data_IF_634914392042
#
_entry.id   IF_634914392042
#
_cell.length_a   1.000
_cell.length_b   1.000
_cell.length_c   1.000
_cell.angle_alpha   90.00
_cell.angle_beta   90.00
_cell.angle_gamma   90.00
#
_symmetry.space_group_name_H-M   'P 1'
#
loop_
_entity.id
_entity.type
_entity.pdbx_description
1 polymer ?
#
# COMPACT_ATOMS: atom_id res chain seq x y z
N UNK A 1 -9.77 -29.49 -36.38
CA UNK A 1 -8.28 -29.43 -35.77
C UNK A 1 -8.97 -27.79 -35.47
N UNK A 2 -8.79 -27.56 -34.23
CA UNK A 2 -8.65 -26.34 -33.25
C UNK A 2 -7.76 -26.20 -32.89
N UNK A 3 -6.53 -24.99 -33.83
CA UNK A 3 -5.24 -25.02 -33.16
C UNK A 3 -5.84 -23.68 -32.18
N UNK A 4 -5.16 -24.59 -31.12
CA UNK A 4 -5.06 -23.73 -29.48
C UNK A 4 -3.38 -22.42 -29.92
N UNK A 5 -4.11 -21.38 -30.59
CA UNK A 5 -3.35 -20.58 -30.22
C UNK A 5 -2.93 -20.18 -28.65
N UNK A 6 -2.06 -20.54 -28.22
CA UNK A 6 -1.06 -20.29 -26.97
C UNK A 6 -1.28 -18.77 -26.46
N UNK A 7 -1.96 -18.32 -25.55
CA UNK A 7 -1.47 -16.71 -24.78
C UNK A 7 -0.46 -16.79 -24.17
N UNK A 8 0.82 -16.60 -24.94
CA UNK A 8 2.13 -16.53 -24.35
C UNK A 8 2.69 -14.69 -24.13
N UNK A 9 1.65 -13.95 -23.46
CA UNK A 9 1.84 -12.70 -23.02
C UNK A 9 2.11 -12.77 -21.41
N UNK A 10 2.59 -14.05 -20.85
CA UNK A 10 2.80 -13.88 -19.18
C UNK A 10 4.50 -13.01 -19.31
N UNK A 11 3.20 -12.04 -18.18
CA UNK A 11 4.35 -10.64 -17.97
C UNK A 11 5.16 -11.24 -16.70
N UNK A 12 6.66 -12.06 -16.95
CA UNK A 12 7.01 -11.95 -15.98
C UNK A 12 8.04 -11.44 -15.20
N UNK A 13 7.47 -11.78 -13.44
CA UNK A 13 8.29 -10.93 -12.50
C UNK A 13 9.54 -10.49 -12.98
N UNK A 14 10.30 -9.32 -12.54
CA UNK A 14 11.39 -8.96 -13.17
C UNK A 14 12.38 -9.17 -12.31
N UNK A 15 13.49 -10.17 -12.73
CA UNK A 15 14.26 -10.22 -11.21
C UNK A 15 15.13 -8.98 -11.08
N UNK A 16 14.99 -8.22 -10.38
CA UNK A 16 16.12 -7.82 -9.26
C UNK A 16 17.73 -8.02 -9.30
N UNK A 17 18.05 -7.63 -9.61
CA UNK A 17 19.73 -7.80 -9.21
C UNK A 17 19.89 -6.36 -8.50
N UNK A 18 20.60 -6.54 -7.11
CA UNK A 18 20.93 -5.58 -6.45
C UNK A 18 22.58 -5.65 -7.58
N UNK A 19 23.15 -3.87 -7.71
CA UNK A 19 24.51 -3.40 -7.85
C UNK A 19 24.99 -4.17 -6.92
N UNK A 20 26.26 -4.42 -7.11
CA UNK A 20 27.16 -4.58 -5.90
C UNK A 20 27.41 -3.67 -5.20
N UNK A 21 27.10 -4.11 -3.37
CA UNK A 21 27.85 -2.77 -2.99
C UNK A 21 29.04 -1.85 -3.24
N UNK A 22 29.72 -2.40 -3.90
CA UNK A 22 30.89 -1.16 -3.91
C UNK A 22 30.53 -0.87 -5.39
N UNK A 23 29.52 -0.71 -6.50
CA UNK A 23 28.87 0.00 -7.61
C UNK A 23 27.47 0.88 -7.05
N UNK A 24 27.44 0.74 -5.69
CA UNK A 24 26.05 1.77 -5.15
C UNK A 24 27.30 3.36 -5.57
N UNK A 25 26.94 3.65 -6.66
CA UNK A 25 27.16 5.32 -6.40
C UNK A 25 26.19 6.23 -6.69
N UNK A 26 24.79 5.77 -6.88
CA UNK A 26 23.71 6.78 -6.88
C UNK A 26 24.18 7.47 -5.79
N UNK A 27 23.67 9.09 -5.67
CA UNK A 27 23.79 9.99 -4.48
C UNK A 27 22.03 10.07 -4.06
N UNK A 28 21.77 9.56 -2.95
CA UNK A 28 20.80 10.03 -1.97
C UNK A 28 20.52 11.68 -2.57
N UNK A 29 18.76 11.99 -3.07
CA UNK A 29 18.39 12.92 -3.42
C UNK A 29 17.30 13.39 -2.18
N UNK A 30 17.72 14.50 -1.39
CA UNK A 30 16.70 14.77 -0.13
C UNK A 30 15.76 16.38 -0.82
N UNK A 31 15.00 16.46 -0.85
CA UNK A 31 14.04 17.76 -0.68
C UNK A 31 13.38 18.03 0.55
N UNK A 32 13.51 19.13 0.87
CA UNK A 32 13.13 19.98 2.02
C UNK A 32 12.18 20.95 1.52
N UNK A 33 11.37 21.57 2.67
CA UNK A 33 10.11 22.28 2.64
C UNK A 33 10.70 23.65 1.64
N UNK A 34 11.79 23.63 1.59
CA UNK A 34 12.49 24.95 0.19
C UNK A 34 13.03 24.73 -1.18
N UNK A 35 13.04 23.28 -1.10
CA UNK A 35 13.53 22.50 -1.99
C UNK A 35 14.65 21.53 -1.91
N UNK A 36 15.41 20.94 -2.80
CA UNK A 36 16.67 19.99 -2.84
C UNK A 36 17.50 20.88 -1.91
N UNK A 37 17.82 19.76 -1.01
CA UNK A 37 18.85 19.64 0.29
C UNK A 37 20.78 19.67 -0.57
N UNK A 38 21.39 20.70 -0.12
CA UNK A 38 22.71 20.68 -0.60
C UNK A 38 23.35 18.93 0.18
N UNK A 39 24.34 18.90 -0.55
CA UNK A 39 25.17 17.40 -0.35
C UNK A 39 25.70 17.05 1.12
N UNK A 40 25.96 18.32 1.78
CA UNK A 40 26.37 18.60 2.94
C UNK A 40 25.15 17.82 4.03
N UNK A 41 23.66 19.04 4.03
CA UNK A 41 22.45 18.82 4.40
C UNK A 41 22.38 17.56 4.24
N UNK A 42 21.92 16.80 3.37
CA UNK A 42 21.66 15.48 2.71
C UNK A 42 22.94 14.00 3.87
N UNK A 43 23.98 14.71 3.70
CA UNK A 43 25.03 13.68 4.85
C UNK A 43 24.61 13.96 5.75
N UNK A 44 24.34 14.98 6.58
CA UNK A 44 23.69 15.04 7.76
C UNK A 44 22.72 14.69 8.05
N UNK A 45 21.73 14.57 7.42
CA UNK A 45 20.74 14.09 7.61
C UNK A 45 20.84 12.86 7.62
N UNK A 46 21.71 11.49 6.67
CA UNK A 46 21.30 10.49 6.42
C UNK A 46 22.52 9.87 7.85
N UNK A 47 23.71 10.46 7.89
CA UNK A 47 23.93 10.15 9.10
C UNK A 47 23.02 10.37 10.50
N UNK A 48 22.65 11.14 10.34
CA UNK A 48 21.60 11.35 11.52
C UNK A 48 20.36 9.90 11.94
N UNK A 49 20.13 9.65 10.88
CA UNK A 49 18.80 8.35 10.34
C UNK A 49 19.49 7.44 10.31
N UNK A 50 20.71 7.35 9.79
CA UNK A 50 21.79 6.02 9.90
C UNK A 50 22.24 5.44 11.53
N UNK A 51 22.21 6.57 12.15
CA UNK A 51 22.36 6.50 14.23
C UNK A 51 21.51 5.77 14.59
N UNK A 52 19.98 5.78 14.30
CA UNK A 52 19.14 5.08 15.02
C UNK A 52 18.96 3.96 14.39
N UNK A 53 19.60 2.97 13.40
CA UNK A 53 19.64 2.04 13.28
C UNK A 53 20.66 1.02 13.74
N UNK A 54 20.70 -0.55 14.41
CA UNK A 54 21.33 -1.28 14.84
C UNK A 54 22.47 -1.14 13.84
N UNK A 55 22.89 -1.22 12.88
CA UNK A 55 23.97 -1.02 11.93
C UNK A 55 23.94 0.41 10.93
N UNK A 56 24.19 1.11 11.74
CA UNK A 56 24.42 2.45 10.96
C UNK A 56 24.97 2.28 9.05
N UNK A 57 26.20 1.57 8.69
CA UNK A 57 26.40 1.35 7.77
C UNK A 57 25.46 0.83 6.85
N UNK A 58 24.31 -0.53 7.35
CA UNK A 58 23.73 -0.83 6.59
C UNK A 58 22.27 -0.01 6.64
N UNK A 59 21.79 0.54 7.21
CA UNK A 59 20.80 1.73 6.69
C UNK A 59 21.40 2.38 4.92
N UNK A 60 22.10 3.40 5.78
CA UNK A 60 23.17 4.31 4.51
C UNK A 60 23.42 3.42 2.62
N UNK A 61 23.77 2.37 3.51
CA UNK A 61 23.89 1.17 2.04
C UNK A 61 22.21 1.11 1.42
N UNK A 62 21.28 0.52 1.84
CA UNK A 62 19.96 0.61 1.54
C UNK A 62 19.28 1.63 1.30
N UNK A 63 19.45 2.54 1.65
CA UNK A 63 19.09 4.09 1.31
C UNK A 63 19.87 4.49 -0.06
N UNK A 64 20.95 4.01 -0.32
CA UNK A 64 21.56 4.58 -1.32
C UNK A 64 21.27 3.56 -2.83
N UNK A 65 21.54 2.06 -1.67
CA UNK A 65 20.72 1.02 -3.43
C UNK A 65 19.08 1.36 -3.22
N UNK A 66 18.15 2.02 -2.32
CA UNK A 66 16.98 2.29 -2.71
C UNK A 66 16.59 3.26 -3.45
N UNK A 67 17.36 4.45 -3.56
CA UNK A 67 17.80 5.73 -4.20
C UNK A 67 18.10 4.75 -5.84
N UNK A 68 18.78 4.30 -6.21
CA UNK A 68 19.24 3.78 -7.27
C UNK A 68 17.52 2.88 -8.39
N UNK A 69 17.40 2.43 -7.38
CA UNK A 69 16.37 0.88 -7.97
C UNK A 69 14.63 2.03 -8.21
N UNK A 70 14.59 2.85 -6.84
CA UNK A 70 13.20 3.30 -7.14
C UNK A 70 13.15 5.08 -7.60
N UNK A 71 14.64 5.63 -7.73
CA UNK A 71 14.71 6.39 -8.21
C UNK A 71 13.87 7.81 -7.66
N UNK A 72 13.41 7.93 -6.86
CA UNK A 72 12.21 8.80 -6.00
C UNK A 72 13.18 9.23 -4.96
N UNK A 73 13.18 10.70 -4.73
CA UNK A 73 14.02 11.48 -3.68
C UNK A 73 13.50 11.36 -1.95
N UNK A 74 14.45 11.05 -0.94
CA UNK A 74 13.35 11.78 -0.07
C UNK A 74 13.08 12.94 0.17
N UNK A 75 11.87 13.02 1.11
CA UNK A 75 11.15 14.33 1.55
C UNK A 75 11.64 14.48 3.09
N UNK A 76 12.02 15.68 3.60
CA UNK A 76 12.34 15.59 4.70
C UNK A 76 11.11 17.03 5.33
N UNK A 77 10.94 17.35 6.34
CA UNK A 77 9.97 18.41 7.05
C UNK A 77 8.62 17.95 7.33
N UNK A 78 8.09 16.25 6.92
CA UNK A 78 6.82 15.95 6.89
C UNK A 78 6.73 15.65 8.18
N UNK A 79 5.15 15.46 9.10
CA UNK A 79 4.29 15.06 9.61
C UNK A 79 3.83 14.14 9.33
N UNK A 80 3.91 12.52 9.84
CA UNK A 80 3.42 11.46 9.48
C UNK A 80 2.32 10.86 11.02
N UNK A 81 1.13 10.69 10.77
CA UNK A 81 0.56 10.02 11.69
C UNK A 81 0.13 8.76 11.18
N UNK A 82 -0.25 7.42 12.11
CA UNK A 82 -0.22 6.47 11.64
C UNK A 82 -1.97 6.15 11.86
N UNK A 83 -2.62 5.86 11.13
CA UNK A 83 -4.12 5.73 11.63
C UNK A 83 -4.60 4.26 11.05
N UNK A 84 -4.72 3.82 12.10
CA UNK A 84 -5.28 2.54 12.52
C UNK A 84 -6.78 1.97 12.11
N UNK A 85 -7.27 1.49 11.48
CA UNK A 85 -8.09 0.68 11.21
C UNK A 85 -9.34 1.78 10.82
N UNK A 86 -10.76 1.58 10.30
CA UNK A 86 -11.18 2.12 9.58
C UNK A 86 -11.94 3.15 10.06
N UNK A 87 -11.79 3.02 11.67
CA UNK A 87 -12.53 4.46 12.39
C UNK A 87 -11.59 5.60 12.25
N UNK A 88 -10.30 5.53 12.43
CA UNK A 88 -9.69 5.99 12.80
C UNK A 88 -9.27 7.14 11.12
N UNK A 89 -8.86 5.76 9.97
CA UNK A 89 -9.01 6.49 8.53
C UNK A 89 -10.12 7.21 8.38
N UNK A 90 -11.31 6.53 8.05
CA UNK A 90 -12.37 7.87 8.57
C UNK A 90 -13.01 9.11 8.63
N UNK A 91 -12.54 9.05 10.19
CA UNK A 91 -12.09 9.99 11.09
C UNK A 91 -11.24 11.53 10.22
N UNK A 92 -10.09 10.90 10.17
CA UNK A 92 -8.98 11.47 9.56
C UNK A 92 -9.39 12.20 8.01
N UNK A 93 -9.95 11.45 7.15
CA UNK A 93 -10.58 11.54 5.74
C UNK A 93 -11.77 12.75 5.93
N UNK A 94 -12.39 12.38 7.10
CA UNK A 94 -13.76 13.46 6.80
C UNK A 94 -13.35 14.79 7.31
N UNK A 95 -12.52 14.63 8.48
CA UNK A 95 -11.84 16.01 9.02
C UNK A 95 -10.76 16.94 8.01
N UNK A 96 -10.00 16.24 6.91
CA UNK A 96 -9.45 17.24 6.00
C UNK A 96 -10.46 17.33 5.03
N UNK A 97 -11.40 16.15 4.09
CA UNK A 97 -12.37 16.68 3.03
C UNK A 97 -12.84 18.46 4.08
N UNK A 98 -13.21 18.19 5.56
CA UNK A 98 -14.07 19.17 6.25
C UNK A 98 -13.08 20.25 5.82
N UNK A 99 -12.07 20.52 5.94
CA UNK A 99 -11.19 21.68 5.80
C UNK A 99 -10.22 21.73 4.54
N UNK A 100 -10.58 21.67 4.07
CA UNK A 100 -10.15 21.40 2.52
C UNK A 100 -10.78 22.81 1.88
N UNK A 101 -9.84 23.48 1.38
CA UNK A 101 -10.72 25.11 0.94
C UNK A 101 -10.77 25.48 -0.90
N UNK A 102 -9.27 24.47 -0.94
CA UNK A 102 -9.10 24.43 -3.06
C UNK A 102 -9.58 23.77 -3.61
N UNK A 103 -8.89 22.52 -2.85
CA UNK A 103 -9.61 21.07 -3.82
C UNK A 103 -9.33 20.05 -3.05
N UNK A 104 -9.77 18.77 -3.68
CA UNK A 104 -9.43 17.69 -3.16
C UNK A 104 -9.51 16.40 -4.33
N UNK A 105 -8.76 16.15 -3.91
CA UNK A 105 -8.61 14.43 -5.23
C UNK A 105 -8.41 13.49 -4.27
N UNK A 106 -9.77 12.57 -4.72
CA UNK A 106 -9.60 11.11 -4.46
C UNK A 106 -9.10 9.77 -5.40
N UNK A 107 -8.47 9.03 -5.27
CA UNK A 107 -8.12 7.90 -6.31
C UNK A 107 -8.21 6.61 -4.94
N UNK A 108 -9.43 5.88 -5.58
CA UNK A 108 -9.74 4.62 -4.82
C UNK A 108 -9.93 3.88 -5.85
N UNK A 109 -9.57 2.17 -5.35
CA UNK A 109 -10.20 0.88 -5.70
C UNK A 109 -11.72 0.97 -5.65
N UNK A 110 -11.85 0.75 -4.34
CA UNK A 110 -13.16 1.07 -3.78
C UNK A 110 -13.65 1.74 -3.38
N UNK A 111 -15.07 2.37 -3.73
CA UNK A 111 -15.42 4.00 -3.39
C UNK A 111 -17.04 3.51 -3.43
N UNK A 112 -17.44 3.70 -2.25
CA UNK A 112 -18.93 3.53 -1.73
C UNK A 112 -19.54 4.34 -1.10
N UNK A 113 -20.83 4.88 -1.21
CA UNK A 113 -21.05 5.49 0.05
C UNK A 113 -21.05 4.85 2.01
N UNK A 114 -20.05 5.75 2.33
CA UNK A 114 -19.81 5.63 3.64
C UNK A 114 -20.15 6.72 4.55
N UNK A 115 -20.12 6.76 5.91
CA UNK A 115 -20.59 7.57 6.53
C UNK A 115 -19.23 7.76 8.12
N UNK A 116 -19.76 9.25 8.58
CA UNK A 116 -18.52 9.31 9.80
C UNK A 116 -19.76 9.96 10.61
N UNK A 117 -19.68 9.74 11.97
CA UNK A 117 -20.60 10.68 13.31
C UNK A 117 -21.80 11.05 12.39
N UNK A 118 -22.76 10.18 11.36
CA UNK A 118 -24.01 10.16 11.04
C UNK A 118 -24.30 11.50 10.01
N UNK A 119 -22.72 11.91 9.11
CA UNK A 119 -22.80 12.32 8.04
C UNK A 119 -21.88 11.54 7.20
N UNK A 120 -23.16 12.03 5.83
CA UNK A 120 -22.78 10.83 4.58
C UNK A 120 -21.21 11.55 3.53
N UNK A 121 -20.50 10.84 3.31
CA UNK A 121 -19.50 10.79 1.84
C UNK A 121 -19.77 11.81 1.31
N UNK A 122 -20.85 11.49 0.17
CA UNK A 122 -21.26 11.86 -0.78
C UNK A 122 -22.12 13.67 -0.47
N UNK A 123 -22.50 13.45 0.49
CA UNK A 123 -23.53 14.59 0.88
C UNK A 123 -22.45 15.81 1.40
N UNK A 124 -21.17 15.52 2.30
CA UNK A 124 -20.24 16.07 2.30
C UNK A 124 -19.50 16.43 1.29
N UNK A 125 -18.84 15.88 -0.04
CA UNK A 125 -18.17 15.99 -0.98
C UNK A 125 -19.21 17.01 -1.70
N UNK A 126 -20.39 16.82 -2.42
CA UNK A 126 -21.36 18.05 -2.46
C UNK A 126 -21.19 18.95 -2.12
N UNK A 127 -21.55 19.37 -0.20
CA UNK A 127 -21.28 20.55 0.16
C UNK A 127 -20.07 21.22 -0.32
N UNK A 128 -18.78 20.82 0.12
CA UNK A 128 -17.33 21.14 -0.32
C UNK A 128 -17.44 21.67 -1.76
N UNK A 129 -18.05 20.85 -2.84
CA UNK A 129 -18.24 21.33 -4.59
C UNK A 129 -18.70 22.43 -3.88
N UNK A 130 -20.15 22.79 -3.71
CA UNK A 130 -20.93 23.96 -3.77
C UNK A 130 -20.23 24.65 -3.35
N UNK A 131 -19.30 24.72 -2.06
CA UNK A 131 -18.61 25.94 -1.23
C UNK A 131 -17.88 26.21 -2.29
N UNK A 132 -17.17 26.00 -3.51
CA UNK A 132 -16.25 26.32 -4.29
C UNK A 132 -14.60 25.42 -4.46
N UNK A 133 -15.13 24.57 -3.14
CA UNK A 133 -13.34 23.56 -3.51
C UNK A 133 -14.33 22.30 -4.95
N UNK A 134 -12.86 22.66 -5.33
CA UNK A 134 -12.61 21.91 -6.40
C UNK A 134 -12.28 20.29 -6.38
N UNK A 135 -13.47 19.47 -6.69
CA UNK A 135 -13.03 18.06 -6.68
C UNK A 135 -13.33 16.62 -7.91
N UNK A 136 -11.84 16.07 -7.78
CA UNK A 136 -11.43 15.05 -8.85
C UNK A 136 -11.45 14.01 -8.33
N UNK A 137 -12.29 12.97 -8.75
CA UNK A 137 -12.34 11.42 -8.49
C UNK A 137 -11.62 10.75 -9.75
N UNK A 138 -10.97 9.38 -9.46
CA UNK A 138 -10.69 8.26 -9.80
C UNK A 138 -11.09 7.46 -8.73
N UNK A 139 -11.57 6.32 -9.98
CA UNK A 139 -12.27 5.24 -9.40
C UNK A 139 -12.32 3.96 -9.95
N UNK A 140 -11.33 2.73 -9.53
CA UNK A 140 -11.71 1.10 -10.20
C UNK A 140 -12.81 0.71 -10.82
N UNK A 141 -13.08 0.79 -12.13
CA UNK A 141 -14.34 -0.02 -12.48
C UNK A 141 -14.66 -1.37 -11.59
N UNK A 142 -13.66 -2.44 -11.67
CA UNK A 142 -14.06 -3.26 -10.85
C UNK A 142 -14.18 -3.40 -9.73
N UNK A 143 -13.17 -2.74 -8.85
CA UNK A 143 -13.09 -2.39 -7.39
C UNK A 143 -14.14 -2.30 -7.21
N UNK A 144 -15.05 -0.83 -7.99
CA UNK A 144 -16.26 -0.32 -7.22
C UNK A 144 -17.93 -0.94 -8.01
N UNK A 145 -17.55 -2.04 -8.68
CA UNK A 145 -18.33 -2.93 -9.32
C UNK A 145 -20.05 -3.05 -8.51
N UNK A 146 -19.41 -3.03 -7.37
CA UNK A 146 -20.88 -2.93 -6.31
C UNK A 146 -21.62 -1.54 -5.87
N UNK A 147 -20.63 -0.52 -5.80
CA UNK A 147 -21.77 0.74 -5.88
C UNK A 147 -22.80 1.18 -6.80
N UNK A 148 -23.41 1.60 -6.15
CA UNK A 148 -24.84 1.70 -6.93
C UNK A 148 -24.82 2.99 -8.02
N UNK A 149 -24.87 2.82 -9.13
CA UNK A 149 -24.17 4.32 -9.92
C UNK A 149 -25.16 5.59 -10.09
N UNK A 150 -26.16 5.52 -9.38
CA UNK A 150 -26.89 6.69 -8.42
C UNK A 150 -25.58 7.54 -7.63
N UNK A 151 -24.92 6.66 -6.96
CA UNK A 151 -24.05 7.46 -6.22
C UNK A 151 -23.21 8.62 -6.84
N UNK A 152 -22.89 7.86 -8.36
CA UNK A 152 -21.74 8.37 -8.85
C UNK A 152 -22.25 10.12 -9.67
N UNK A 153 -23.74 9.06 -10.15
CA UNK A 153 -24.72 10.73 -10.49
C UNK A 153 -24.80 11.77 -9.65
N UNK A 154 -25.20 11.53 -8.65
CA UNK A 154 -25.28 12.66 -7.81
C UNK A 154 -24.11 13.51 -7.30
N UNK A 155 -22.90 12.43 -7.63
CA UNK A 155 -21.60 13.26 -7.56
C UNK A 155 -21.43 14.03 -8.55
N UNK A 156 -21.44 13.50 -10.38
CA UNK A 156 -21.35 14.45 -11.06
C UNK A 156 -22.29 14.92 -11.31
N UNK A 157 -23.62 15.16 -11.00
CA UNK A 157 -24.76 16.01 -10.99
C UNK A 157 -24.31 17.58 -10.13
N UNK A 158 -23.58 17.32 -9.08
CA UNK A 158 -23.09 18.12 -8.22
C UNK A 158 -21.45 19.10 -8.43
N UNK A 159 -21.68 18.67 -10.04
CA UNK A 159 -20.39 19.01 -10.74
C UNK A 159 -18.70 18.84 -10.52
N UNK A 160 -18.97 17.50 -9.29
CA UNK A 160 -17.74 16.84 -9.08
C UNK A 160 -17.16 16.24 -10.45
N UNK A 161 -15.74 15.91 -10.76
CA UNK A 161 -15.24 15.90 -11.62
C UNK A 161 -14.70 14.08 -11.34
N UNK A 162 -15.27 13.09 -12.74
CA UNK A 162 -14.84 11.69 -11.80
C UNK A 162 -14.75 10.88 -13.44
N UNK A 163 -13.12 10.29 -13.13
CA UNK A 163 -12.47 9.06 -13.95
C UNK A 163 -12.82 7.67 -13.90
N UNK A 164 -13.40 7.23 -14.62
CA UNK A 164 -13.61 5.52 -14.50
C UNK A 164 -12.59 5.02 -14.58
N UNK A 165 -12.10 4.53 -14.24
CA UNK A 165 -10.48 3.48 -14.24
C UNK A 165 -10.87 2.11 -14.92
N UNK A 166 -10.12 2.03 -16.33
CA UNK A 166 -10.57 0.68 -16.79
C UNK A 166 -12.14 0.34 -16.76
N UNK A 167 -12.81 0.85 -17.29
CA UNK A 167 -14.26 0.32 -17.35
C UNK A 167 -14.06 -0.96 -18.16
N UNK A 168 -15.24 -1.90 -18.23
CA UNK A 168 -14.95 -3.28 -18.38
C UNK A 168 -16.05 -2.71 -19.68
N UNK A 169 -15.43 -2.61 -20.96
CA UNK A 169 -16.01 -3.01 -22.38
C UNK A 169 -15.82 -4.36 -22.96
N UNK A 170 -16.84 -4.96 -23.16
CA UNK A 170 -16.86 -6.24 -23.88
C UNK A 170 -16.54 -6.38 -25.23
N UNK A 171 -16.21 -5.18 -25.54
CA UNK A 171 -16.00 -4.90 -27.07
C UNK A 171 -13.80 -4.80 -27.27
N UNK A 172 -13.61 -4.19 -26.10
CA UNK A 172 -12.18 -3.82 -26.33
C UNK A 172 -11.43 -4.40 -25.01
N UNK A 173 -12.11 -5.06 -24.03
CA UNK A 173 -11.72 -6.18 -23.02
C UNK A 173 -10.42 -6.98 -22.99
N UNK A 174 -10.12 -7.20 -24.12
CA UNK A 174 -8.67 -8.32 -24.44
C UNK A 174 -7.77 -8.28 -24.11
N UNK A 175 -7.52 -7.13 -23.33
CA UNK A 175 -5.81 -6.80 -22.99
C UNK A 175 -5.83 -6.06 -21.75
N UNK A 176 -6.36 -5.20 -21.11
CA UNK A 176 -6.35 -4.46 -20.11
C UNK A 176 -7.18 -5.39 -18.74
N UNK A 177 -7.88 -6.24 -18.58
CA UNK A 177 -9.10 -6.37 -17.68
C UNK A 177 -8.08 -6.71 -16.36
N UNK A 178 -6.66 -7.36 -16.54
CA UNK A 178 -6.09 -7.50 -15.34
C UNK A 178 -5.65 -6.21 -14.53
N UNK A 179 -5.16 -5.07 -15.51
CA UNK A 179 -4.74 -3.79 -15.18
C UNK A 179 -5.55 -3.35 -13.97
N UNK A 180 -5.54 -2.94 -12.65
CA UNK A 180 -6.97 -2.18 -11.84
C UNK A 180 -6.07 -0.94 -11.25
N UNK A 181 -6.48 -0.20 -10.94
CA UNK A 181 -6.26 1.16 -9.84
C UNK A 181 -6.39 0.63 -8.84
N UNK A 182 -5.37 -0.07 -7.91
CA UNK A 182 -5.20 -0.45 -6.42
C UNK A 182 -5.09 0.62 -5.14
N UNK A 183 -4.82 1.65 -6.15
CA UNK A 183 -4.11 3.29 -5.01
C UNK A 183 -5.47 3.38 -3.90
N UNK A 184 -4.69 4.19 -2.88
CA UNK A 184 -6.01 4.38 -1.66
C UNK A 184 -5.74 5.57 -1.05
N UNK A 185 -6.00 6.83 -2.20
CA UNK A 185 -5.28 8.04 -1.93
C UNK A 185 -6.27 9.24 -1.78
N UNK A 186 -6.45 9.99 -1.12
CA UNK A 186 -6.64 11.37 -0.57
C UNK A 186 -5.94 12.64 -0.62
N UNK A 187 -6.16 13.48 -1.22
CA UNK A 187 -5.61 14.56 -0.99
C UNK A 187 -6.43 15.77 -0.70
N UNK A 188 -5.89 16.94 0.16
CA UNK A 188 -5.91 17.82 0.90
C UNK A 188 -5.88 19.69 0.63
N UNK A 189 -5.90 20.22 -0.41
CA UNK A 189 -5.11 21.48 -0.74
C UNK A 189 -3.82 20.96 -0.82
N UNK A 190 -2.77 20.36 -1.48
CA UNK A 190 -1.78 19.94 -1.00
C UNK A 190 -1.00 20.09 0.09
N UNK A 191 -1.61 19.72 1.05
CA UNK A 191 -1.48 19.86 2.77
C UNK A 191 -1.53 18.63 2.90
N UNK A 192 -2.36 17.89 3.38
CA UNK A 192 -2.61 16.62 3.56
C UNK A 192 -2.83 15.77 2.39
N UNK A 193 -1.81 14.21 2.56
CA UNK A 193 -2.21 13.39 2.02
C UNK A 193 -3.00 12.48 3.22
N UNK A 194 -3.52 11.38 2.62
CA UNK A 194 -4.16 9.89 3.38
C UNK A 194 -4.23 9.08 2.10
N UNK A 195 -3.20 8.08 2.80
CA UNK A 195 -2.22 7.00 1.59
C UNK A 195 -3.07 5.44 2.69
N UNK A 196 -2.87 4.32 2.27
CA UNK A 196 -2.57 3.10 2.73
C UNK A 196 -3.63 2.06 2.28
N UNK A 197 -4.14 0.70 3.30
CA UNK A 197 -4.94 -0.20 2.16
C UNK A 197 -6.33 0.19 2.43
N UNK A 198 -6.83 0.95 3.42
CA UNK A 198 -7.96 1.28 3.42
C UNK A 198 -8.75 2.22 2.42
N UNK A 199 -9.89 1.20 1.73
CA UNK A 199 -10.54 1.81 0.92
C UNK A 199 -12.14 2.72 1.70
N UNK A 200 -12.60 3.30 0.65
CA UNK A 200 -13.97 4.04 0.78
C UNK A 200 -15.05 3.58 0.88
N UNK A 201 -15.18 2.45 1.78
CA UNK A 201 -15.96 1.07 1.89
C UNK A 201 -16.41 1.19 3.32
N UNK A 202 -17.95 0.23 2.62
CA UNK A 202 -18.06 -0.18 4.37
C UNK A 202 -17.88 -1.55 4.84
N UNK A 203 -16.92 -2.18 4.44
CA UNK A 203 -16.56 -3.11 4.94
C UNK A 203 -15.26 -2.71 6.16
N UNK A 204 -15.13 -1.51 5.92
CA UNK A 204 -13.95 -0.91 7.27
C UNK A 204 -15.28 -0.24 8.45
N UNK A 205 -16.58 0.05 8.53
CA UNK A 205 -16.99 0.52 9.18
C UNK A 205 -17.87 -0.44 10.37
N UNK A 206 -17.27 0.05 11.69
CA UNK A 206 -17.40 -0.95 12.71
C UNK A 206 -19.08 -0.40 12.91
N UNK A 207 -19.85 -1.46 13.65
CA UNK A 207 -20.78 -1.29 14.11
C UNK A 207 -22.04 -1.21 13.63
N UNK A 208 -23.18 -0.88 14.24
CA UNK A 208 -24.53 -1.04 13.39
C UNK A 208 -25.14 -0.42 12.27
N UNK A 209 -24.43 0.34 11.09
CA UNK A 209 -24.15 0.77 10.03
C UNK A 209 -23.95 -0.49 8.52
N UNK A 210 -23.24 -1.46 9.31
CA UNK A 210 -22.71 -2.44 7.60
C UNK A 210 -24.24 -2.64 7.26
N UNK A 211 -24.24 -2.41 6.23
CA UNK A 211 -25.36 -2.87 5.18
C UNK A 211 -26.67 -3.30 5.76
N UNK A 212 -27.97 -2.70 5.52
CA UNK A 212 -29.21 -3.67 5.77
C UNK A 212 -29.35 -5.02 4.69
N UNK A 213 -27.80 -5.49 4.44
CA UNK A 213 -28.38 -7.19 4.06
C UNK A 213 -27.64 -7.61 5.48
N UNK A 214 -29.22 -8.38 5.68
CA UNK A 214 -29.31 -9.35 6.64
C UNK A 214 -27.92 -9.87 7.00
N UNK A 215 -27.93 -9.64 8.71
CA UNK A 215 -26.57 -10.46 9.33
C UNK A 215 -26.84 -11.71 9.17
N UNK A 216 -26.17 -13.00 8.23
CA UNK A 216 -25.69 -14.47 8.47
C UNK A 216 -25.28 -14.42 9.38
N UNK A 217 -25.59 -15.16 10.14
CA UNK A 217 -24.94 -15.29 11.77
C UNK A 217 -23.04 -15.58 11.37
N UNK A 218 -22.71 -14.52 12.15
CA UNK A 218 -21.12 -13.93 12.61
C UNK A 218 -21.50 -12.77 12.21
N UNK A 219 -21.77 -11.88 13.63
CA UNK A 219 -20.93 -10.30 13.22
C UNK A 219 -19.58 -10.35 12.97
N UNK A 220 -19.62 -9.48 11.07
CA UNK A 220 -18.54 -9.27 10.65
C UNK A 220 -17.98 -8.21 11.54
N UNK A 221 -16.75 -8.34 12.10
CA UNK A 221 -15.83 -7.49 12.72
C UNK A 221 -15.23 -6.66 11.41
N UNK A 222 -15.26 -5.64 11.63
CA UNK A 222 -14.60 -4.51 10.97
C UNK A 222 -13.15 -5.15 10.27
N UNK A 223 -12.63 -4.71 8.85
CA UNK A 223 -11.51 -5.17 8.18
C UNK A 223 -10.13 -4.33 9.45
N UNK A 224 -10.00 -4.90 9.12
CA UNK A 224 -8.31 -3.99 10.17
C UNK A 224 -7.55 -3.71 9.14
N UNK A 225 -6.99 -2.19 8.74
CA UNK A 225 -6.00 -1.66 7.93
C UNK A 225 -5.07 -0.48 8.30
N UNK A 226 -3.91 -0.36 7.76
CA UNK A 226 -3.47 0.67 8.27
C UNK A 226 -3.21 1.99 6.89
N UNK A 227 -3.67 3.15 7.51
CA UNK A 227 -3.21 4.29 6.42
C UNK A 227 -1.82 5.05 7.33
N UNK A 228 -1.95 6.54 6.80
CA UNK A 228 -0.97 7.12 6.87
C UNK A 228 -1.80 8.18 6.64
N UNK A 229 -1.72 9.76 7.40
CA UNK A 229 -2.19 11.10 7.19
C UNK A 229 -0.91 11.76 6.60
N UNK A 230 -0.25 12.08 5.94
CA UNK A 230 1.09 13.13 5.91
C UNK A 230 0.97 14.29 5.54
N UNK A 231 1.18 14.82 5.78
CA UNK A 231 1.23 16.31 6.15
C UNK A 231 2.95 16.97 5.63
N UNK A 232 2.96 17.82 4.71
CA UNK A 232 4.44 18.50 4.55
C UNK A 232 4.89 17.99 2.95
N UNK A 233 6.10 18.44 2.78
CA UNK A 233 6.84 18.32 1.71
C UNK A 233 6.72 16.82 0.53
N UNK A 234 6.17 15.92 1.46
CA UNK A 234 6.01 14.66 0.72
C UNK A 234 4.80 14.86 -0.37
N UNK A 235 4.06 15.67 0.25
CA UNK A 235 2.41 15.48 -0.51
C UNK A 235 2.16 16.20 -2.05
N UNK A 236 3.48 16.67 -2.10
CA UNK A 236 3.43 17.44 -3.39
C UNK A 236 3.73 16.34 -4.68
N UNK A 237 4.80 15.29 -4.30
CA UNK A 237 4.93 13.64 -4.94
C UNK A 237 3.58 13.24 -5.07
N UNK A 238 2.84 12.83 -4.10
CA UNK A 238 1.22 11.94 -4.36
C UNK A 238 0.49 13.17 -5.22
N UNK A 239 0.53 14.27 -5.18
CA UNK A 239 0.10 15.61 -5.89
C UNK A 239 0.25 14.95 -7.59
N UNK A 240 2.02 14.76 -8.01
CA UNK A 240 2.27 14.76 -9.38
C UNK A 240 1.91 13.39 -10.01
N UNK A 241 1.69 12.31 -8.81
CA UNK A 241 1.61 10.41 -9.06
C UNK A 241 -0.12 11.07 -9.13
N UNK A 242 -0.96 11.87 -9.04
CA UNK A 242 -2.00 11.67 -9.23
C UNK A 242 -2.52 12.85 -10.52
N UNK A 243 -2.22 13.46 -10.54
CA UNK A 243 -1.89 14.73 -11.70
C UNK A 243 -1.73 13.85 -13.32
N UNK A 244 -0.78 12.68 -13.03
CA UNK A 244 -0.41 11.90 -14.14
C UNK A 244 -1.15 10.79 -14.50
N UNK A 245 -1.89 10.56 -13.71
CA UNK A 245 -2.57 9.40 -13.51
C UNK A 245 -4.36 10.01 -14.37
N UNK A 246 -4.56 11.29 -13.50
CA UNK A 246 -5.95 12.15 -14.01
C UNK A 246 -5.84 12.11 -15.77
N UNK A 247 -4.73 12.70 -16.07
CA UNK A 247 -4.20 13.02 -17.63
C UNK A 247 -4.41 11.56 -18.32
N UNK A 248 -3.54 10.70 -17.83
CA UNK A 248 -4.24 9.57 -18.65
C UNK A 248 -5.44 9.01 -18.64
N UNK A 249 -6.44 9.42 -17.50
CA UNK A 249 -7.55 8.37 -17.73
C UNK A 249 -8.50 9.17 -18.70
N UNK A 250 -7.60 10.84 -19.14
CA UNK A 250 -8.55 11.81 -19.99
C UNK A 250 -9.12 13.05 -18.87
N UNK A 251 -8.30 13.37 -18.01
CA UNK A 251 -9.24 14.58 -17.21
C UNK A 251 -8.33 15.40 -17.33
N UNK A 252 -8.97 16.61 -17.55
CA UNK A 252 -8.28 17.74 -18.20
C UNK A 252 -7.06 18.44 -16.89
N UNK A 253 -6.14 18.90 -17.44
CA UNK A 253 -5.29 19.76 -16.95
C UNK A 253 -5.47 20.41 -15.32
N UNK A 254 -5.38 20.20 -14.46
CA UNK A 254 -5.98 21.28 -13.17
C UNK A 254 -5.14 22.26 -13.42
N UNK A 255 -5.85 23.95 -13.34
CA UNK A 255 -5.30 24.96 -13.72
C UNK A 255 -4.51 25.33 -12.01
N UNK A 256 -5.03 24.36 -10.96
CA UNK A 256 -4.56 25.03 -9.51
C UNK A 256 -3.17 24.11 -9.02
N UNK A 257 -2.96 23.10 -10.38
CA UNK A 257 -1.63 22.89 -10.83
C UNK A 257 -0.28 23.93 -10.60
N UNK A 258 -0.60 24.93 -10.33
CA UNK A 258 0.92 25.95 -10.65
C UNK A 258 0.62 26.85 -9.50
N UNK A 259 0.14 26.92 -8.27
CA UNK A 259 0.19 27.47 -7.32
C UNK A 259 1.16 26.92 -6.35
N UNK A 260 2.28 27.61 -5.45
CA UNK A 260 3.04 27.31 -4.59
C UNK A 260 2.66 26.35 -3.64
N UNK A 261 4.28 25.34 -3.01
CA UNK A 261 4.12 24.63 -2.38
C UNK A 261 3.57 25.48 -1.03
N UNK A 262 2.63 24.72 -0.35
CA UNK A 262 2.02 25.37 1.00
C UNK A 262 2.17 24.63 1.80
N UNK A 263 2.98 23.18 1.58
CA UNK A 263 2.93 22.41 2.68
C UNK A 263 3.92 22.54 3.75
N UNK A 264 4.09 23.06 3.78
CA UNK A 264 4.99 23.78 5.03
C UNK A 264 6.34 22.48 5.51
N UNK A 265 6.64 22.70 7.02
CA UNK A 265 7.31 22.29 7.36
C UNK A 265 6.74 21.68 8.77
N UNK A 266 5.63 20.70 8.57
CA UNK A 266 4.94 20.49 10.18
C UNK A 266 5.71 19.69 11.04
N UNK A 267 6.78 19.08 10.41
CA UNK A 267 7.74 17.80 11.45
C UNK A 267 8.91 17.61 10.86
N UNK A 268 9.72 16.66 11.31
CA UNK A 268 11.06 16.55 11.11
C UNK A 268 11.11 15.00 10.03
N UNK A 269 9.70 14.38 9.57
CA UNK A 269 9.80 12.98 9.77
C UNK A 269 10.47 12.50 7.59
N UNK A 270 11.22 11.70 7.64
CA UNK A 270 11.72 11.52 6.52
C UNK A 270 11.13 10.36 5.71
N UNK A 271 10.78 10.71 4.44
CA UNK A 271 9.36 9.98 3.52
C UNK A 271 9.96 9.81 2.42
N UNK A 272 9.60 8.80 1.78
CA UNK A 272 9.95 8.73 0.13
C UNK A 272 8.31 8.06 -0.42
N UNK A 273 8.08 8.49 -1.57
CA UNK A 273 6.94 7.80 -1.81
C UNK A 273 7.43 6.70 -3.23
N UNK A 274 6.13 5.79 -3.24
CA UNK A 274 6.82 4.90 -4.25
C UNK A 274 5.23 4.51 -4.91
N UNK A 275 5.21 5.34 -6.10
CA UNK A 275 4.34 5.26 -7.21
C UNK A 275 4.53 4.09 -8.00
N UNK A 276 3.82 2.85 -8.19
CA UNK A 276 3.63 2.10 -9.22
C UNK A 276 2.49 1.78 -10.21
N UNK A 277 2.96 1.74 -11.79
CA UNK A 277 1.76 1.53 -12.49
C UNK A 277 2.06 0.48 -13.34
N UNK A 278 1.06 -0.11 -13.85
CA UNK A 278 1.11 -1.31 -14.42
C UNK A 278 1.59 -1.24 -16.20
N UNK A 279 2.69 -2.07 -16.20
CA UNK A 279 3.34 -1.78 -17.58
C UNK A 279 3.55 -0.55 -17.71
N UNK A 280 4.39 0.31 -17.06
CA UNK A 280 4.50 1.49 -17.21
C UNK A 280 6.64 1.63 -16.48
N UNK A 281 6.90 2.64 -16.54
CA UNK A 281 8.20 2.57 -16.34
C UNK A 281 8.22 3.00 -15.12
N UNK A 282 7.51 2.84 -13.95
CA UNK A 282 7.39 3.29 -12.05
C UNK A 282 7.27 1.37 -11.86
N UNK A 283 6.42 0.32 -12.73
CA UNK A 283 6.97 -1.15 -12.54
C UNK A 283 8.19 -1.51 -12.50
N UNK A 284 9.10 -1.51 -11.08
CA UNK A 284 8.41 -2.35 -10.32
C UNK A 284 9.39 -1.96 -9.11
N UNK A 285 8.76 -0.45 -8.86
CA UNK A 285 9.63 0.30 -7.95
C UNK A 285 9.33 -0.22 -6.17
N UNK A 286 8.32 -0.16 -5.87
CA UNK A 286 7.81 -0.94 -4.49
C UNK A 286 8.63 -2.65 -4.36
N UNK A 287 8.54 -3.53 -5.43
CA UNK A 287 8.90 -4.62 -5.33
C UNK A 287 10.36 -4.47 -4.87
N UNK A 288 11.12 -3.94 -6.06
CA UNK A 288 12.60 -3.75 -6.06
C UNK A 288 13.34 -2.81 -4.50
N UNK A 289 12.32 -2.34 -4.13
CA UNK A 289 12.70 -1.04 -2.36
C UNK A 289 12.36 -2.29 -1.72
N UNK A 290 11.35 -3.00 -1.24
CA UNK A 290 11.11 -4.06 -0.89
C UNK A 290 12.02 -5.03 -0.23
N UNK A 291 11.81 -5.75 -1.69
CA UNK A 291 13.69 -6.85 -1.59
C UNK A 291 14.82 -6.07 -1.62
N UNK A 292 15.18 -5.21 -1.64
CA UNK A 292 16.79 -4.20 -0.78
C UNK A 292 16.62 -4.43 0.50
N UNK A 293 15.44 -3.55 0.99
CA UNK A 293 14.94 -3.63 2.05
C UNK A 293 15.01 -5.16 3.49
N UNK A 294 14.42 -6.15 2.75
CA UNK A 294 14.89 -7.44 3.19
C UNK A 294 16.34 -7.93 3.19
N UNK A 295 17.05 -7.66 1.65
CA UNK A 295 18.08 -7.84 2.18
C UNK A 295 19.39 -7.27 2.91
N UNK A 296 18.94 -6.14 3.50
CA UNK A 296 19.94 -5.15 4.25
C UNK A 296 19.71 -5.74 5.70
N UNK A 297 18.37 -6.42 6.04
CA UNK A 297 17.89 -5.89 7.59
C UNK A 297 18.84 -7.09 8.27
N UNK A 298 19.35 -6.42 9.44
CA UNK A 298 20.24 -6.84 11.03
C UNK A 298 19.70 -7.30 11.65
N UNK A 299 18.75 -6.74 12.16
CA UNK A 299 18.27 -7.58 13.87
C UNK A 299 16.72 -8.00 13.03
N UNK A 300 16.04 -7.18 13.14
CA UNK A 300 14.41 -7.71 12.36
C UNK A 300 13.65 -7.13 11.41
N UNK A 301 12.71 -8.19 10.84
CA UNK A 301 11.86 -7.86 9.96
C UNK A 301 10.28 -8.16 10.40
N UNK A 302 9.62 -6.85 10.59
CA UNK A 302 7.74 -7.48 11.13
C UNK A 302 7.27 -7.14 9.31
N UNK A 303 6.54 -8.18 9.01
CA UNK A 303 5.48 -7.78 7.54
C UNK A 303 4.38 -8.41 8.57
N UNK A 304 3.20 -7.47 7.85
CA UNK A 304 1.34 -7.53 7.63
C UNK A 304 1.18 -7.43 6.36
N UNK A 305 0.48 -8.72 6.24
CA UNK A 305 0.24 -8.58 4.74
C UNK A 305 -1.37 -9.33 4.95
N UNK A 306 -2.40 -9.01 3.75
CA UNK A 306 -3.50 -8.89 3.66
C UNK A 306 -3.50 -10.25 3.09
N UNK A 307 -2.81 -10.31 1.54
CA UNK A 307 -2.62 -11.52 0.71
C UNK A 307 -0.96 -11.53 0.99
N UNK A 308 -0.81 -12.74 0.80
CA UNK A 308 1.09 -13.29 1.22
C UNK A 308 1.16 -14.59 -0.28
N UNK A 309 1.21 -13.70 -1.50
CA UNK A 309 1.89 -15.20 -2.49
C UNK A 309 2.98 -14.52 -2.93
N UNK A 310 4.20 -14.57 -1.79
CA UNK A 310 5.24 -14.14 -2.19
C UNK A 310 5.82 -14.73 -3.15
N UNK A 311 6.68 -13.64 -4.74
CA UNK A 311 7.32 -14.05 -5.27
C UNK A 311 8.54 -15.39 -5.11
N UNK A 312 9.42 -15.89 -5.97
CA UNK A 312 10.57 -16.58 -5.51
C UNK A 312 11.73 -16.04 -4.69
N UNK A 313 11.77 -14.43 -5.07
CA UNK A 313 13.29 -13.73 -4.90
C UNK A 313 12.80 -13.31 -3.69
N UNK A 314 11.44 -12.72 -2.89
CA UNK A 314 10.59 -12.15 -1.49
C UNK A 314 11.03 -13.86 -0.82
N UNK A 315 10.80 -15.32 -0.96
CA UNK A 315 10.22 -16.18 0.15
C UNK A 315 11.52 -16.25 -0.20
N UNK A 316 12.78 -16.38 -1.00
CA UNK A 316 14.19 -16.53 -0.82
C UNK A 316 15.07 -15.59 0.05
N UNK A 317 14.56 -13.88 -0.27
CA UNK A 317 15.11 -13.00 0.58
C UNK A 317 14.86 -13.15 2.22
N UNK A 318 13.47 -13.19 2.59
CA UNK A 318 13.15 -13.67 3.49
C UNK A 318 13.69 -15.28 4.11
N UNK A 319 14.18 -16.03 3.83
CA UNK A 319 14.75 -17.28 4.60
C UNK A 319 16.03 -17.08 4.44
N UNK A 320 16.73 -16.11 3.83
CA UNK A 320 18.18 -15.66 3.77
C UNK A 320 18.38 -14.66 4.96
N UNK A 321 17.48 -13.76 5.19
CA UNK A 321 17.44 -13.18 6.07
C UNK A 321 17.39 -13.34 7.70
N UNK A 322 16.34 -14.68 7.82
CA UNK A 322 16.42 -15.65 8.85
C UNK A 322 17.39 -15.91 9.24
N UNK A 323 17.88 -16.98 7.98
CA UNK A 323 19.44 -17.98 8.35
C UNK A 323 20.32 -16.95 8.43
N UNK A 324 20.64 -15.94 8.22
CA UNK A 324 21.90 -14.57 8.74
C UNK A 324 21.43 -14.39 10.40
N UNK A 325 20.09 -14.98 10.98
CA UNK A 325 19.95 -14.34 12.68
C UNK A 325 19.03 -12.97 12.51
N UNK A 326 18.15 -12.86 11.38
CA UNK A 326 17.38 -11.48 11.75
C UNK A 326 16.24 -12.34 12.04
N UNK A 327 15.22 -11.78 12.84
CA UNK A 327 14.03 -12.35 13.30
C UNK A 327 12.91 -11.94 12.32
N UNK A 328 12.23 -12.86 12.02
CA UNK A 328 11.73 -12.20 10.59
C UNK A 328 10.25 -12.96 10.89
N UNK A 329 9.28 -12.18 11.03
CA UNK A 329 7.76 -12.85 11.71
C UNK A 329 6.63 -11.92 10.52
N UNK A 330 6.01 -12.56 10.37
CA UNK A 330 4.91 -12.64 9.52
C UNK A 330 3.60 -12.70 10.06
N UNK A 331 2.43 -11.42 9.91
CA UNK A 331 1.64 -11.70 10.36
C UNK A 331 0.24 -12.03 9.13
N UNK A 332 -0.28 -12.81 9.10
CA UNK A 332 -0.92 -12.82 8.12
C UNK A 332 -2.83 -13.19 8.71
N UNK A 333 -3.23 -12.90 7.40
CA UNK A 333 -5.15 -13.49 7.74
C UNK A 333 -5.00 -15.05 8.59
N UNK A 334 -5.62 -15.21 8.77
CA UNK A 334 -5.90 -17.05 8.98
C UNK A 334 -7.39 -17.09 8.10
N UNK A 335 -8.35 -15.53 8.07
CA UNK A 335 -9.66 -15.92 7.10
C UNK A 335 -9.27 -14.83 6.65
N UNK A 336 -9.87 -14.86 4.98
CA UNK A 336 -9.87 -14.12 3.51
C UNK A 336 -10.95 -13.58 2.93
N UNK A 337 -11.41 -13.03 2.44
CA UNK A 337 -12.54 -12.87 1.56
C UNK A 337 -12.18 -13.35 0.05
N UNK A 338 -10.63 -13.65 0.05
CA UNK A 338 -9.96 -14.43 -1.18
C UNK A 338 -9.86 -15.96 -0.91
N UNK A 339 -11.00 -16.67 -1.20
CA UNK A 339 -10.02 -18.39 -0.10
C UNK A 339 -8.98 -19.15 -1.28
N UNK A 340 -8.85 -18.76 -2.50
CA UNK A 340 -7.94 -19.22 -3.64
C UNK A 340 -6.64 -18.83 -3.14
N UNK A 341 -6.47 -17.20 -2.58
CA UNK A 341 -4.99 -16.53 -2.11
C UNK A 341 -4.87 -17.05 -0.72
N UNK A 342 -6.09 -17.59 0.19
CA UNK A 342 -5.22 -18.22 1.32
C UNK A 342 -4.83 -19.43 1.14
N UNK A 343 -5.41 -20.08 0.52
CA UNK A 343 -4.59 -21.48 -0.30
C UNK A 343 -3.18 -21.75 -0.55
N UNK A 344 -2.88 -20.74 -1.57
CA UNK A 344 -1.61 -20.09 -1.87
C UNK A 344 -1.19 -20.00 -0.83
N UNK A 345 -0.96 -18.66 0.21
CA UNK A 345 -0.67 -18.27 1.10
C UNK A 345 0.09 -19.77 2.01
N UNK A 346 -0.97 -20.14 2.77
CA UNK A 346 -0.57 -21.75 3.24
C UNK A 346 0.11 -22.45 2.50
N UNK A 347 0.47 -22.25 1.10
CA UNK A 347 1.20 -23.21 0.44
C UNK A 347 2.61 -22.96 0.75
N UNK A 348 3.25 -22.06 1.34
CA UNK A 348 4.58 -21.30 1.36
C UNK A 348 5.24 -21.73 2.71
N UNK A 349 4.12 -21.63 3.77
CA UNK A 349 4.10 -21.81 5.01
C UNK A 349 5.64 -22.66 5.49
N UNK A 350 5.83 -23.98 4.69
CA UNK A 350 6.42 -24.92 4.87
C UNK A 350 7.73 -24.90 4.50
N UNK A 351 8.16 -24.12 3.58
CA UNK A 351 9.15 -23.27 3.32
C UNK A 351 10.27 -22.32 4.19
N UNK A 352 8.93 -21.57 4.37
CA UNK A 352 9.51 -20.56 5.48
C UNK A 352 9.42 -20.83 6.82
N UNK A 353 8.91 -21.19 7.53
CA UNK A 353 9.05 -22.14 8.54
C UNK A 353 10.48 -23.09 8.79
N UNK A 354 10.40 -24.00 7.92
CA UNK A 354 12.01 -24.33 7.85
C UNK A 354 13.14 -23.43 7.64
N UNK A 355 12.98 -22.65 7.01
CA UNK A 355 13.99 -21.21 6.66
C UNK A 355 14.33 -20.57 7.71
N UNK A 356 13.26 -21.01 9.08
CA UNK A 356 13.76 -20.00 10.34
C UNK A 356 12.90 -18.82 10.46
N UNK A 357 11.76 -18.41 9.49
CA UNK A 357 10.59 -17.47 9.50
C UNK A 357 9.92 -17.81 10.48
N UNK A 358 9.31 -16.92 11.46
CA UNK A 358 8.07 -16.79 12.08
C UNK A 358 6.28 -16.60 11.25
N UNK A 359 5.95 -17.38 11.44
CA UNK A 359 4.52 -17.24 11.03
C UNK A 359 3.35 -17.00 11.89
N UNK A 360 2.47 -15.95 12.19
CA UNK A 360 1.59 -16.15 12.80
C UNK A 360 0.17 -15.76 12.23
N UNK A 361 -0.95 -16.35 12.53
CA UNK A 361 -2.69 -15.94 11.35
C UNK A 361 -3.28 -15.28 12.77
N UNK A 362 -3.50 -14.08 12.11
CA UNK A 362 -4.61 -13.62 12.80
C UNK A 362 -5.81 -13.60 12.88
N UNK A 363 -6.40 -14.41 13.99
CA UNK A 363 -8.02 -14.92 14.16
C UNK A 363 -8.80 -14.23 13.94
N UNK A 364 -9.19 -13.07 14.62
CA UNK A 364 -9.95 -12.02 14.97
C UNK A 364 -10.42 -11.29 13.57
N UNK A 365 -11.46 -11.25 13.13
CA UNK A 365 -11.31 -10.35 11.72
C UNK A 365 -10.78 -10.62 10.63
N UNK A 366 -10.89 -9.60 9.48
CA UNK A 366 -9.80 -9.68 8.06
C UNK A 366 -8.73 -8.63 8.77
N UNK A 367 -7.65 -9.16 8.16
CA UNK A 367 -6.71 -8.23 8.35
C UNK A 367 -6.35 -8.31 6.50
N UNK A 368 -6.28 -7.06 6.41
CA UNK A 368 -6.37 -6.39 4.89
C UNK A 368 -5.08 -5.16 4.86
N UNK A 369 -4.10 -5.11 5.84
CA UNK A 369 -3.01 -3.71 6.07
C UNK A 369 -1.98 -4.83 5.40
N UNK A 370 -1.10 -3.79 4.98
CA UNK A 370 -0.33 -3.78 3.86
C UNK A 370 1.26 -3.06 4.75
N UNK A 371 1.86 -3.52 5.49
CA UNK A 371 2.66 -3.14 6.25
C UNK A 371 4.33 -3.70 6.61
N UNK A 372 5.61 -3.32 6.31
CA UNK A 372 6.65 -3.95 6.93
C UNK A 372 7.11 -3.01 7.49
N UNK A 373 8.29 -3.13 8.76
CA UNK A 373 9.23 -2.68 9.75
C UNK A 373 10.40 -3.40 9.41
N UNK A 374 11.31 -2.35 9.19
CA UNK A 374 12.66 -3.33 9.30
C UNK A 374 13.35 -2.23 10.03
N UNK A 375 14.26 -3.14 11.10
CA UNK A 375 15.21 -2.93 12.30
C UNK A 375 14.38 -1.59 12.46
N UNK A 376 13.13 -1.68 12.90
CA UNK A 376 12.58 -0.27 13.72
C UNK A 376 12.79 1.17 12.99
N UNK A 377 13.52 1.02 12.29
CA UNK A 377 13.80 2.35 11.72
C UNK A 377 13.14 2.69 10.53
N UNK A 378 13.05 2.03 9.57
CA UNK A 378 12.82 1.68 8.19
C UNK A 378 11.12 1.44 8.21
N UNK A 379 9.85 1.80 7.20
CA UNK A 379 8.81 1.56 7.13
C UNK A 379 8.09 1.74 6.58
N UNK A 380 7.46 0.93 5.77
CA UNK A 380 6.22 1.20 4.54
C UNK A 380 4.82 0.64 5.10
N UNK A 381 4.15 1.46 4.56
CA UNK A 381 2.49 1.17 4.58
C UNK A 381 2.00 1.95 3.17
N UNK A 382 1.25 1.15 2.75
CA UNK A 382 0.83 1.27 1.78
C UNK A 382 -0.69 0.50 0.74
N UNK A 383 -0.66 0.47 -0.62
CA UNK A 383 -1.98 -0.29 -1.22
C UNK A 383 -1.18 -1.40 -1.54
N UNK A 384 0.30 -1.79 -1.48
CA UNK A 384 0.92 -3.14 -2.83
C UNK A 384 0.48 -4.15 -1.46
N UNK A 385 -0.45 -5.47 -1.93
CA UNK A 385 -0.12 -6.76 -1.33
C UNK A 385 1.60 -7.45 -2.13
N UNK A 386 1.54 -8.18 -0.93
CA UNK A 386 2.58 -9.27 -1.53
C UNK A 386 2.07 -10.48 -2.55
N UNK A 387 1.96 -9.68 -3.69
CA UNK A 387 1.45 -10.78 -4.78
C UNK A 387 2.15 -10.32 -5.95
N UNK A 388 1.61 -10.93 -7.20
CA UNK A 388 2.15 -10.99 -8.40
C UNK A 388 1.36 -10.18 -8.63
N UNK A 389 -0.34 -9.51 -8.55
CA UNK A 389 -0.83 -8.60 -9.10
C UNK A 389 -0.01 -7.39 -8.32
N UNK A 390 -0.01 -7.12 -7.51
CA UNK A 390 0.66 -5.74 -7.25
C UNK A 390 2.01 -5.61 -7.77
N UNK A 391 2.70 -6.57 -8.30
CA UNK A 391 4.11 -6.17 -8.99
C UNK A 391 3.50 -5.91 -10.30
N UNK A 392 3.00 -6.58 -11.09
CA UNK A 392 2.64 -6.60 -12.26
C UNK A 392 1.37 -5.73 -13.09
N UNK A 393 0.23 -5.85 -12.25
CA UNK A 393 -0.94 -5.59 -12.87
C UNK A 393 -1.35 -4.62 -12.22
N UNK A 394 -1.07 -4.01 -10.98
CA UNK A 394 -2.08 -2.94 -10.39
C UNK A 394 -0.98 -1.43 -10.07
N UNK A 395 -1.63 -0.31 -10.58
CA UNK A 395 -1.36 0.70 -9.87
C UNK A 395 -1.54 0.88 -8.52
N UNK A 396 -0.38 1.28 -8.00
CA UNK A 396 -0.27 1.01 -6.33
C UNK A 396 0.63 2.50 -6.05
N UNK A 397 0.39 2.43 -4.51
CA UNK A 397 1.16 3.93 -3.80
C UNK A 397 1.14 3.04 -2.38
N UNK A 398 3.00 3.88 -2.30
CA UNK A 398 2.54 3.32 -0.75
C UNK A 398 4.35 4.40 -0.38
N UNK A 399 4.63 4.76 1.26
CA UNK A 399 5.25 5.64 1.78
C UNK A 399 6.39 4.70 2.14
N UNK A 400 7.66 5.34 1.95
CA UNK A 400 8.72 4.80 2.98
C UNK A 400 8.02 5.95 4.10
N UNK A 401 8.56 5.35 5.26
CA UNK A 401 9.02 6.18 6.47
C UNK A 401 10.06 6.01 7.18
N UNK A 402 11.40 6.67 6.95
CA UNK A 402 12.26 6.45 7.58
C UNK A 402 12.57 6.88 9.13
N UNK A 403 12.67 6.71 10.38
CA UNK A 403 13.43 6.96 11.63
C UNK A 403 12.20 6.03 12.53
N UNK A 404 13.32 6.29 13.87
CA UNK A 404 13.29 5.63 15.01
C UNK A 404 11.49 5.28 15.37
N UNK A 405 10.77 6.70 15.57
CA UNK A 405 9.48 6.91 16.35
C UNK A 405 8.26 6.41 15.39
N UNK A 406 8.29 6.43 14.06
CA UNK A 406 7.09 5.43 13.15
C UNK A 406 7.87 4.32 12.95
N UNK A 407 8.96 3.91 13.36
CA UNK A 407 9.31 2.59 13.42
C UNK A 407 8.92 1.54 14.44
N UNK A 408 9.17 2.51 16.00
CA UNK A 408 8.85 1.91 16.91
C UNK A 408 7.48 1.67 17.29
N UNK A 409 6.75 2.79 16.99
CA UNK A 409 5.16 2.77 16.89
C UNK A 409 4.44 1.82 16.14
N UNK A 410 4.85 1.46 14.67
CA UNK A 410 4.47 0.23 14.15
C UNK A 410 5.28 -1.21 14.49
N UNK A 411 5.96 -0.86 15.13
CA UNK A 411 6.63 -2.14 15.86
C UNK A 411 5.52 -2.57 16.77
N UNK A 412 4.85 -1.21 17.81
CA UNK A 412 4.15 -1.62 18.63
C UNK A 412 2.87 -2.18 18.43
N UNK A 413 2.13 -1.58 16.92
CA UNK A 413 0.67 -2.29 16.63
C UNK A 413 1.20 -3.70 16.45
N UNK A 414 2.01 -4.21 15.46
CA UNK A 414 2.71 -5.38 15.23
C UNK A 414 2.42 -6.65 16.51
N UNK A 415 3.19 -5.61 17.77
CA UNK A 415 3.15 -6.90 19.08
C UNK A 415 1.63 -6.50 19.05
N UNK A 416 1.02 -5.68 19.23
CA UNK A 416 -0.81 -5.68 19.92
C UNK A 416 -1.52 -6.82 19.05
N UNK A 417 -1.19 -6.88 17.71
CA UNK A 417 -1.77 -7.32 16.80
C UNK A 417 -1.51 -9.00 16.91
N UNK A 418 0.33 -9.53 17.31
CA UNK A 418 0.38 -10.91 17.21
C UNK A 418 -0.58 -11.35 19.09
N UNK A 419 -0.91 -10.58 19.73
CA UNK A 419 -1.94 -11.07 20.84
C UNK A 419 -3.13 -11.62 20.13
N UNK A 420 -3.60 -11.01 19.16
CA UNK A 420 -4.95 -12.21 18.43
C UNK A 420 -4.52 -12.84 17.67
N UNK A 421 -3.43 -13.41 17.38
CA UNK A 421 -2.73 -14.27 16.27
C UNK A 421 -1.97 -15.37 16.75
N UNK A 422 -2.29 -16.49 16.46
CA UNK A 422 -2.17 -18.18 16.63
C UNK A 422 -0.68 -17.64 15.98
N UNK A 423 0.49 -18.60 16.54
CA UNK A 423 1.76 -18.28 16.11
C UNK A 423 1.54 -20.15 15.41
N UNK A 424 2.24 -20.22 14.20
CA UNK A 424 2.02 -21.52 13.54
C UNK A 424 3.36 -22.25 13.72
N UNK A 425 3.29 -23.61 14.21
CA UNK A 425 4.19 -24.15 14.45
C UNK A 425 4.93 -25.28 13.51
N UNK A 426 5.88 -25.55 13.63
CA UNK A 426 6.03 -25.81 11.78
C UNK A 426 6.33 -27.57 12.15
N UNK A 427 5.86 -27.91 13.27
CA UNK A 427 5.49 -29.72 13.48
C UNK A 427 4.18 -30.23 13.08
N UNK A 428 3.58 -29.48 14.23
CA UNK A 428 2.02 -29.10 13.77
C UNK A 428 1.56 -28.87 12.35
N UNK A 429 2.30 -28.32 11.59
CA UNK A 429 2.38 -27.89 10.07
C UNK A 429 2.28 -28.57 8.92
N UNK A 430 3.12 -30.00 9.89
CA UNK A 430 3.39 -31.07 9.02
C UNK A 430 2.71 -31.96 9.27
N UNK A 431 1.80 -31.93 10.05
CA UNK A 431 0.92 -33.02 10.10
C UNK A 431 -0.51 -32.98 10.07
N UNK A 432 -0.66 -31.70 8.99
CA UNK A 432 -2.28 -31.60 8.63
C UNK A 432 -2.71 -32.56 7.67
N UNK A 433 -4.09 -32.50 7.35
CA UNK A 433 -4.75 -33.77 6.17
C UNK A 433 -4.27 -33.41 5.07
N UNK A 434 -3.95 -34.54 3.93
CA UNK A 434 -3.52 -34.79 3.25
C UNK A 434 -4.20 -33.87 2.20
N UNK A 435 -5.47 -33.93 2.28
CA UNK A 435 -6.43 -33.43 1.49
C UNK A 435 -6.49 -31.85 1.34
N UNK A 436 -5.93 -30.91 2.85
CA UNK A 436 -5.23 -29.60 2.66
C UNK A 436 -3.94 -29.41 1.85
N UNK A 437 -3.08 -30.43 2.09
CA UNK A 437 -2.03 -30.35 1.37
C UNK A 437 -2.07 -30.25 0.15
N UNK A 438 -3.11 -30.64 -1.05
CA UNK A 438 -3.51 -31.40 -1.98
C UNK A 438 -4.18 -30.04 -2.67
N UNK A 439 -4.93 -29.27 -1.78
CA UNK A 439 -6.20 -28.43 -2.13
C UNK A 439 -5.20 -26.89 -2.39
N UNK A 440 -4.22 -26.72 -1.10
CA UNK A 440 -2.88 -25.76 -0.90
C UNK A 440 -2.08 -25.58 -2.88
N UNK A 441 -2.11 -27.21 -2.85
CA UNK A 441 -1.26 -26.99 -4.31
C UNK A 441 -1.81 -27.37 -5.86
N UNK A 442 -3.06 -27.12 -5.42
CA UNK A 442 -3.84 -27.28 -6.38
C UNK A 442 -3.97 -25.48 -6.78
N UNK A 443 -4.45 -25.09 -5.73
CA UNK A 443 -4.62 -23.51 -5.66
C UNK A 443 -3.40 -22.66 -6.19
N UNK A 444 -2.05 -23.30 -5.84
CA UNK A 444 -0.50 -22.75 -6.03
C UNK A 444 -0.26 -22.91 -7.67
N UNK A 445 -1.22 -23.86 -8.62
CA UNK A 445 -1.01 -23.76 -9.59
C UNK A 445 -1.61 -22.72 -10.59
N UNK A 446 -2.28 -21.57 -9.78
CA UNK A 446 -3.13 -20.47 -10.35
C UNK A 446 -2.23 -18.89 -9.63
N UNK A 447 -1.44 -19.17 -8.75
CA UNK A 447 -0.16 -18.23 -8.16
C UNK A 447 -0.09 -17.05 -8.91
N UNK A 448 0.49 -17.48 -10.16
CA UNK A 448 0.79 -15.88 -10.90
C UNK A 448 -0.48 -15.40 -11.27
N UNK A 449 -2.20 -15.39 -11.21
CA UNK A 449 -3.46 -14.99 -11.36
C UNK A 449 -3.59 -14.13 -10.31
N UNK A 450 -2.84 -14.64 -9.31
CA UNK A 450 -3.53 -14.00 -7.67
C UNK A 450 -2.81 -12.90 -7.31
#
# INVERSE_FOLDING_TARGET
MLSATCLSGCSQIPTIREPPSTQVTAQVRVTGPSGPLSQRETNALLKRLAAQAPDAGALERHLAIEQAVAGAPLFTGNQVTILRDGENAFAATFAAIHAAQRYLYLEYYTLEEVQHDGEQLSDLLIARQRGGVQIDVIYDSVGSISTPGEFFDRLIAAGIHIQRFNPINPLTAHFSLNNRDHRKLLLADGRIAIIGGVNLSTAYQSGAFASASEPKQGAYEPWHDTDLEIAGPAVREFKQLFDQHWQQQGGASSALAADGDESGAPGDQVVRILGSQAGGALSPRYYATLLSAIRSAEARIDITAAYFVPTRQEQHALIRAARRGVDVRLLLPAHSDSFPALAVQRSHYRALLKGGVKIYERQDGILHSKTVVMDGVWSIVGSSNFDHRSVLFNDEIDAVVIGSQTGAQMQRFFEQDLRHAQRIDAHSWNQRPLSERLRERFWRFWEQLL
#
